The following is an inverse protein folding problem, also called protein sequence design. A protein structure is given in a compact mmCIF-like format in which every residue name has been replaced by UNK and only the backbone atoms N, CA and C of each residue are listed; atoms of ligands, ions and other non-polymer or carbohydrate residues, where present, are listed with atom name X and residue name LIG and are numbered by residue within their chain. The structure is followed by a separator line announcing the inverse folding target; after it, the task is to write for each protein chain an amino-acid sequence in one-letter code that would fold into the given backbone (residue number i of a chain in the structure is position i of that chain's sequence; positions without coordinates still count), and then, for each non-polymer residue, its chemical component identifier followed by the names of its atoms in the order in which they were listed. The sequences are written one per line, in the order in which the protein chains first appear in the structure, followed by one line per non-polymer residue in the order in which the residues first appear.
data_IF_512610477902
#
_entry.id   IF_512610477902
#
_cell.length_a   1.000
_cell.length_b   1.000
_cell.length_c   1.000
_cell.angle_alpha   90.00
_cell.angle_beta   90.00
_cell.angle_gamma   90.00
#
_symmetry.space_group_name_H-M   'P 1'
#
loop_
_entity.id
_entity.type
_entity.pdbx_description
1 polymer ?
#
# COMPACT_ATOMS: atom_id res chain seq x y z
N UNK A 1 6.16 8.86 -10.43
CA UNK A 1 5.09 7.75 -10.63
C UNK A 1 3.90 7.96 -9.90
N UNK A 2 2.37 7.87 -10.31
CA UNK A 2 1.01 7.84 -9.46
C UNK A 2 1.43 6.52 -8.49
N UNK A 3 0.91 6.29 -7.38
CA UNK A 3 1.23 5.15 -6.49
C UNK A 3 0.17 5.49 -6.01
N UNK A 4 -0.99 4.09 -5.81
CA UNK A 4 -1.50 3.38 -4.80
C UNK A 4 -0.63 2.59 -3.56
N UNK A 5 -0.88 2.92 -2.77
CA UNK A 5 -0.59 2.29 -1.27
C UNK A 5 -1.02 1.43 -0.56
N UNK A 6 -0.57 0.30 -0.43
CA UNK A 6 -1.83 -0.65 0.69
C UNK A 6 -1.13 -0.93 1.42
N UNK A 7 -1.28 -0.59 2.89
CA UNK A 7 -0.63 -1.36 4.16
C UNK A 7 -1.74 -0.94 5.20
N UNK A 8 -1.31 -1.50 6.73
CA UNK A 8 -1.93 -1.97 7.79
C UNK A 8 -1.29 -1.09 8.84
N UNK A 9 -0.14 -2.00 9.33
CA UNK A 9 0.70 -1.89 10.52
C UNK A 9 2.14 -1.09 10.69
N UNK A 10 2.45 -0.76 11.82
CA UNK A 10 3.30 0.05 11.63
C UNK A 10 4.39 -0.03 11.27
N UNK A 11 4.73 -1.37 11.02
CA UNK A 11 6.08 -1.91 10.04
C UNK A 11 5.70 -1.09 8.38
N UNK A 12 4.71 -0.85 8.02
CA UNK A 12 4.19 -0.50 6.76
C UNK A 12 4.31 0.96 6.86
N UNK A 13 4.38 1.75 7.86
CA UNK A 13 4.34 3.47 7.78
C UNK A 13 5.72 3.92 7.28
N UNK A 14 7.00 3.45 7.50
CA UNK A 14 8.28 3.88 7.29
C UNK A 14 8.20 3.72 5.45
N UNK A 15 7.79 2.85 4.99
CA UNK A 15 7.70 2.41 3.25
C UNK A 15 6.40 3.95 2.43
N UNK A 16 5.46 3.98 3.46
CA UNK A 16 4.91 5.41 3.07
C UNK A 16 5.47 6.54 2.89
N UNK A 17 5.95 6.89 4.39
CA UNK A 17 6.67 7.92 4.23
C UNK A 17 8.10 8.34 3.37
N UNK A 18 8.44 7.36 3.11
CA UNK A 18 9.44 7.12 2.28
C UNK A 18 8.90 7.72 0.51
N UNK A 19 8.28 6.74 0.27
CA UNK A 19 7.19 6.93 -1.23
C UNK A 19 6.12 8.77 -0.61
N UNK A 20 5.75 9.12 0.27
CA UNK A 20 5.66 10.17 0.19
C UNK A 20 6.37 11.64 0.00
N UNK A 21 7.79 11.16 0.39
CA UNK A 21 8.86 12.29 0.35
C UNK A 21 9.94 12.03 -0.81
N UNK A 22 9.41 10.90 -1.52
CA UNK A 22 10.10 10.81 -3.08
C UNK A 22 9.64 11.70 -3.76
N UNK A 23 10.37 11.75 -5.13
CA UNK A 23 9.34 12.28 -6.34
C UNK A 23 8.32 11.59 -7.36
N UNK A 24 7.75 10.73 -6.52
CA UNK A 24 6.53 9.87 -7.06
C UNK A 24 5.26 10.45 -6.16
N UNK A 25 4.30 10.31 -6.34
CA UNK A 25 3.13 10.92 -5.75
C UNK A 25 1.74 9.43 -5.42
N UNK A 26 2.08 9.67 -3.97
CA UNK A 26 1.54 8.88 -3.46
C UNK A 26 -0.01 9.49 -3.73
N UNK A 27 -0.82 8.95 -4.44
CA UNK A 27 -2.30 9.42 -4.58
C UNK A 27 -3.51 8.99 -3.75
N UNK A 28 -3.00 7.71 -3.16
CA UNK A 28 -4.55 7.15 -1.87
C UNK A 28 -3.51 6.17 -1.60
N UNK A 29 -3.72 6.01 -0.28
CA UNK A 29 -3.81 4.65 0.64
C UNK A 29 -4.93 3.99 0.97
N UNK A 30 -4.75 2.11 0.95
CA UNK A 30 -5.66 1.46 1.05
C UNK A 30 -5.13 1.11 2.33
N UNK A 31 -6.57 1.01 3.28
CA UNK A 31 -5.89 0.04 4.77
C UNK A 31 -6.79 -0.83 5.23
N UNK A 32 -6.36 -1.76 6.28
CA UNK A 32 -7.62 -2.44 6.80
C UNK A 32 -8.25 -1.62 7.12
N UNK A 33 -9.78 -1.71 8.14
CA UNK A 33 -10.57 -1.05 8.47
C UNK A 33 -10.36 -1.30 10.30
N UNK A 34 -11.14 0.27 10.78
CA UNK A 34 -10.17 0.37 12.52
C UNK A 34 -11.03 -0.88 12.81
N UNK A 35 -9.68 -1.21 14.29
CA UNK A 35 -10.27 -2.61 14.92
C UNK A 35 -10.14 -2.32 16.22
N UNK A 36 -11.15 -3.15 16.93
CA UNK A 36 -10.85 -2.58 18.48
C UNK A 36 -9.58 -2.85 18.86
N UNK A 37 -9.37 -2.66 19.92
CA UNK A 37 -7.67 -2.60 20.24
C UNK A 37 -7.91 -2.42 22.07
N UNK A 38 -7.36 -3.52 22.84
CA UNK A 38 -7.07 -2.99 23.94
C UNK A 38 -8.03 -3.59 25.00
N UNK A 39 -7.94 -3.91 26.24
CA UNK A 39 -9.22 -3.83 27.13
C UNK A 39 -9.97 -3.41 27.25
N UNK A 40 -10.00 -2.31 26.50
CA UNK A 40 -11.72 -1.64 26.37
C UNK A 40 -12.10 -1.80 25.03
N UNK A 41 -11.33 -2.62 24.09
CA UNK A 41 -11.91 -2.51 22.99
C UNK A 41 -12.14 -1.40 22.17
N UNK A 42 -11.31 -0.75 22.04
CA UNK A 42 -11.35 0.74 21.92
C UNK A 42 -10.96 0.93 19.94
N UNK A 43 -11.71 1.25 19.19
CA UNK A 43 -11.52 1.38 17.85
C UNK A 43 -10.76 1.88 17.34
N UNK A 44 -9.45 1.56 16.95
CA UNK A 44 -8.52 1.96 16.61
C UNK A 44 -7.92 2.34 15.44
N UNK A 45 -7.54 3.10 14.53
CA UNK A 45 -6.88 3.05 13.02
C UNK A 45 -5.68 2.14 13.14
N UNK A 46 -5.55 1.98 11.89
CA UNK A 46 -4.75 1.21 11.30
C UNK A 46 -3.46 2.60 11.33
N UNK A 47 -1.88 1.89 11.73
CA UNK A 47 -1.09 3.07 11.65
C UNK A 47 -0.47 3.59 9.91
N UNK A 48 -0.81 3.13 9.25
CA UNK A 48 -0.62 3.65 8.24
C UNK A 48 -2.01 5.09 7.84
N UNK A 49 -2.91 4.34 8.11
CA UNK A 49 -4.10 5.61 7.94
C UNK A 49 -3.86 6.46 8.39
N UNK A 50 -2.85 6.87 10.04
CA UNK A 50 -3.16 7.54 11.05
C UNK A 50 -1.54 8.59 9.81
N UNK A 51 -0.51 7.55 9.75
CA UNK A 51 0.04 8.17 8.78
C UNK A 51 0.17 8.71 7.58
N UNK A 52 -0.99 8.58 6.82
CA UNK A 52 -1.48 8.67 5.72
C UNK A 52 -2.43 10.26 5.98
N UNK A 53 -3.31 10.36 7.09
CA UNK A 53 -4.03 11.18 7.21
C UNK A 53 -2.75 12.31 7.47
N UNK A 54 -2.12 12.28 8.29
CA UNK A 54 -0.97 13.29 8.39
C UNK A 54 -0.02 14.13 7.04
N UNK A 55 -0.38 13.16 6.29
CA UNK A 55 0.21 13.45 5.21
C UNK A 55 -0.90 14.16 3.65
N UNK A 56 -1.58 14.43 4.22
CA UNK A 56 -3.05 14.49 3.44
C UNK A 56 -3.04 13.89 2.40
N UNK A 57 -3.23 12.15 2.43
CA UNK A 57 -3.42 11.15 1.40
C UNK A 57 -4.53 10.96 1.45
N UNK A 58 -5.56 10.46 0.81
CA UNK A 58 -6.84 10.31 1.00
C UNK A 58 -6.79 8.67 1.43
N UNK A 59 -7.62 8.62 1.85
CA UNK A 59 -7.69 6.92 2.46
C UNK A 59 -8.98 6.68 2.84
N UNK A 60 -8.78 5.34 1.84
CA UNK A 60 -9.64 4.37 1.65
C UNK A 60 -9.58 2.72 2.72
N UNK A 61 -10.86 2.41 3.25
CA UNK A 61 -10.95 1.12 3.71
C UNK A 61 -11.97 0.41 3.82
N UNK A 62 -11.71 -0.43 2.56
CA UNK A 62 -12.72 -1.64 2.11
C UNK A 62 -12.56 -2.50 3.25
N UNK A 63 -13.87 -2.91 3.26
CA UNK A 63 -14.09 -4.08 3.72
C UNK A 63 -13.61 -5.46 2.93
N UNK A 64 -14.37 -5.67 1.53
CA UNK A 64 -14.43 -6.36 0.15
C UNK A 64 -13.63 -5.87 -0.49
N UNK A 65 -12.78 -6.21 -2.03
CA UNK A 65 -12.93 -6.20 -3.11
C UNK A 65 -13.72 -7.04 -3.94
N UNK A 66 -14.44 -7.41 -3.16
CA UNK A 66 -15.79 -8.44 -4.15
C UNK A 66 -16.87 -7.72 -4.64
N UNK A 67 -17.24 -6.95 -4.37
CA UNK A 67 -18.30 -5.81 -4.61
C UNK A 67 -17.41 -4.92 -5.60
N UNK A 68 -16.49 -4.84 -6.29
CA UNK A 68 -16.36 -3.78 -7.28
C UNK A 68 -15.86 -2.45 -6.45
N UNK A 69 -16.19 -2.07 -5.64
CA UNK A 69 -16.22 -0.68 -5.42
C UNK A 69 -14.66 0.21 -5.50
N UNK A 70 -13.77 -0.78 -4.63
CA UNK A 70 -12.54 -0.62 -4.54
C UNK A 70 -11.89 -0.49 -5.67
N UNK A 71 -11.78 -1.34 -6.48
CA UNK A 71 -11.73 -1.62 -8.20
C UNK A 71 -11.93 -0.04 -9.26
N UNK A 72 -13.56 -0.07 -8.88
CA UNK A 72 -13.45 1.95 -9.14
C UNK A 72 -13.12 2.63 -8.80
N UNK A 73 -12.32 2.77 -7.55
CA UNK A 73 -11.79 4.14 -6.85
C UNK A 73 -10.21 3.84 -7.49
N UNK A 74 -9.57 2.75 -7.61
CA UNK A 74 -8.22 2.20 -7.91
C UNK A 74 -8.19 2.88 -9.59
N UNK A 75 -9.48 2.66 -10.42
CA UNK A 75 -9.29 3.11 -11.90
C UNK A 75 -9.43 4.56 -11.96
N UNK A 76 -10.07 5.18 -11.44
CA UNK A 76 -10.51 6.77 -10.82
C UNK A 76 -9.14 7.52 -10.71
N UNK A 77 -8.21 7.10 -10.26
CA UNK A 77 -6.88 7.30 -9.83
C UNK A 77 -5.78 6.96 -11.03
N UNK A 78 -6.14 6.31 -11.60
CA UNK A 78 -5.16 5.48 -12.88
C UNK A 78 -3.77 5.42 -12.25
N UNK A 79 -3.62 4.63 -11.42
CA UNK A 79 -2.15 4.68 -10.65
C UNK A 79 -1.12 3.92 -11.95
N UNK A 80 0.15 4.31 -12.00
CA UNK A 80 1.03 3.59 -12.60
C UNK A 80 1.66 2.45 -11.96
N UNK A 81 1.73 2.19 -10.70
CA UNK A 81 2.21 0.71 -9.38
C UNK A 81 1.38 1.26 -8.36
N UNK A 82 0.70 -0.02 -7.95
CA UNK A 82 0.08 -0.67 -6.77
C UNK A 82 1.40 -1.18 -5.79
N UNK A 83 1.37 -0.69 -4.16
CA UNK A 83 2.31 -0.59 -3.54
C UNK A 83 2.14 -1.30 -2.29
N UNK A 84 2.34 -3.15 -2.02
CA UNK A 84 1.17 -3.40 -1.30
C UNK A 84 2.36 -3.81 -0.19
N UNK A 85 2.38 -3.27 1.19
CA UNK A 85 3.27 -3.52 2.43
C UNK A 85 2.35 -4.19 3.54
N UNK A 86 2.39 -5.19 3.73
CA UNK A 86 1.35 -6.26 5.12
C UNK A 86 0.09 -5.61 4.87
N UNK A 87 -1.06 -5.63 3.74
CA UNK A 87 -2.08 -5.30 3.47
C UNK A 87 -2.89 -5.78 4.76
N UNK A 88 -2.70 -7.04 4.51
CA UNK A 88 -3.79 -7.96 5.04
C UNK A 88 -5.03 -8.73 3.94
N UNK A 89 -5.05 -8.24 3.10
CA UNK A 89 -6.41 -8.83 2.91
C UNK A 89 -5.57 -9.34 1.08
N UNK A 90 -6.78 -10.26 0.54
CA UNK A 90 -6.09 -10.71 -0.72
C UNK A 90 -6.34 -10.21 -1.67
N UNK A 91 -5.78 -9.57 -3.02
CA UNK A 91 -6.20 -8.47 -3.85
C UNK A 91 -6.66 -9.27 -5.37
N UNK A 92 -7.69 -9.20 -5.81
CA UNK A 92 -8.48 -10.06 -6.94
C UNK A 92 -7.28 -9.68 -7.88
N UNK A 93 -7.26 -10.58 -8.81
CA UNK A 93 -6.46 -10.30 -10.19
C UNK A 93 -7.06 -8.80 -11.08
N UNK A 94 -8.06 -8.19 -11.02
CA UNK A 94 -8.49 -7.27 -11.85
C UNK A 94 -7.85 -6.11 -10.73
N UNK A 95 -7.45 -6.09 -9.67
CA UNK A 95 -6.65 -5.08 -8.68
C UNK A 95 -5.52 -5.13 -9.22
N UNK A 96 -5.12 -6.41 -9.62
CA UNK A 96 -3.34 -6.74 -9.78
C UNK A 96 -3.30 -6.00 -11.09
N UNK A 97 -3.92 -5.98 -11.87
CA UNK A 97 -4.02 -5.31 -13.69
C UNK A 97 -4.29 -4.28 -13.28
N UNK A 98 -5.04 -3.21 -12.56
CA UNK A 98 -5.53 -2.44 -12.91
C UNK A 98 -4.35 -1.57 -13.05
N UNK A 99 -3.13 -1.40 -12.42
CA UNK A 99 -2.31 -0.60 -12.64
C UNK A 99 -0.87 -0.69 -13.73
N UNK A 100 -0.61 0.52 -14.44
CA UNK A 100 0.02 0.47 -15.61
C UNK A 100 0.73 -0.63 -15.81
N UNK A 101 1.99 -0.78 -14.39
CA UNK A 101 2.81 -1.07 -13.94
C UNK A 101 2.45 -2.69 -13.64
N UNK A 102 1.57 -2.78 -12.45
CA UNK A 102 1.12 -4.25 -11.81
C UNK A 102 0.97 -3.73 -10.55
N UNK A 103 1.55 -4.73 -9.39
CA UNK A 103 2.00 -4.32 -8.12
C UNK A 103 3.17 -4.58 -7.75
N UNK A 104 3.71 -4.19 -6.40
CA UNK A 104 4.85 -4.52 -5.57
C UNK A 104 4.03 -5.01 -4.33
N UNK A 105 4.56 -6.21 -4.15
CA UNK A 105 4.42 -6.57 -2.78
C UNK A 105 5.75 -6.43 -2.09
N UNK A 106 5.84 -5.32 -0.89
CA UNK A 106 7.07 -5.58 -0.13
C UNK A 106 6.83 -6.18 1.08
N UNK A 107 7.65 -7.11 1.14
CA UNK A 107 8.17 -8.07 2.40
C UNK A 107 8.79 -7.18 3.50
N UNK A 108 8.46 -8.05 4.78
CA UNK A 108 9.69 -7.20 5.50
C UNK A 108 10.99 -7.79 5.29
N UNK A 109 11.44 -8.70 4.97
CA UNK A 109 12.55 -9.49 4.63
C UNK A 109 13.52 -8.04 3.55
N UNK A 110 12.83 -7.60 2.83
CA UNK A 110 13.26 -6.51 1.97
C UNK A 110 14.04 -5.29 2.29
N UNK A 111 13.04 -4.85 3.60
CA UNK A 111 13.57 -3.40 4.56
C UNK A 111 14.51 -3.48 4.62
N UNK A 112 15.10 -4.35 4.99
CA UNK A 112 16.79 -3.97 5.89
C UNK A 112 17.66 -4.07 4.99
N UNK A 113 17.19 -4.67 3.21
CA UNK A 113 17.91 -5.18 2.28
C UNK A 113 18.60 -3.46 1.71
N UNK A 114 17.54 -2.81 2.00
CA UNK A 114 17.75 -1.73 1.09
C UNK A 114 17.55 0.03 2.29
N UNK A 115 18.15 -0.48 3.67
CA UNK A 115 18.60 0.54 4.37
C UNK A 115 19.62 1.78 4.35
N UNK A 116 18.73 2.78 4.49
CA UNK A 116 19.43 3.83 3.80
C UNK A 116 19.49 4.85 3.15
N UNK A 117 19.18 4.53 1.69
CA UNK A 117 18.80 5.00 0.72
C UNK A 117 16.85 4.87 0.80
N UNK A 118 16.35 5.51 0.26
CA UNK A 118 15.16 5.51 -0.26
C UNK A 118 14.62 3.89 -0.70
N UNK A 119 14.12 2.93 0.41
CA UNK A 119 14.16 1.54 -0.17
C UNK A 119 13.29 1.36 -1.46
N UNK A 120 12.37 2.08 -0.86
CA UNK A 120 10.70 1.36 -2.15
C UNK A 120 11.48 1.70 -3.22
N UNK A 121 11.74 3.30 -3.51
CA UNK A 121 11.86 4.12 -4.86
C UNK A 121 13.22 3.01 -4.99
N UNK A 122 13.93 2.34 -4.33
CA UNK A 122 15.01 1.96 -5.35
C UNK A 122 14.62 0.58 -6.01
N UNK A 123 13.79 0.24 -5.05
CA UNK A 123 13.26 -1.28 -5.47
C UNK A 123 12.18 -0.79 -6.95
N UNK A 124 11.72 -0.23 -6.86
CA UNK A 124 10.64 0.20 -8.17
C UNK A 124 11.47 0.60 -9.36
N UNK A 125 12.76 1.38 -8.93
CA UNK A 125 13.67 1.70 -10.02
C UNK A 125 14.65 0.98 -10.45
N UNK A 126 14.81 -0.31 -9.82
CA UNK A 126 15.72 -1.64 -10.18
C UNK A 126 15.03 -2.70 -10.93
N UNK A 127 13.64 -1.96 -10.96
CA UNK A 127 12.58 -2.92 -11.47
C UNK A 127 11.69 -4.58 -10.72
N UNK A 128 12.41 -3.83 -9.34
CA UNK A 128 11.83 -5.36 -8.18
C UNK A 128 10.68 -5.26 -7.95
N UNK A 129 9.76 -4.10 -8.75
CA UNK A 129 8.62 -4.35 -8.76
C UNK A 129 8.13 -5.53 -9.17
N UNK A 130 8.82 -6.76 -9.78
CA UNK A 130 8.15 -7.82 -10.53
C UNK A 130 8.89 -8.55 -9.32
N UNK A 131 8.80 -8.72 -8.42
CA UNK A 131 8.76 -9.47 -7.38
C UNK A 131 7.38 -10.28 -6.83
N UNK A 132 6.30 -9.28 -7.26
CA UNK A 132 5.27 -9.69 -7.11
C UNK A 132 4.06 -10.30 -8.30
N UNK A 133 4.87 -10.16 -9.84
CA UNK A 133 4.10 -10.80 -10.63
C UNK A 133 3.96 -12.56 -9.76
N UNK A 134 4.48 -13.44 -9.10
CA UNK A 134 4.80 -14.12 -9.01
C UNK A 134 3.36 -14.54 -8.35
N UNK A 135 2.25 -15.37 -8.45
CA UNK A 135 1.13 -15.56 -7.81
C UNK A 135 1.78 -16.16 -6.11
N UNK A 136 1.57 -14.94 -5.75
CA UNK A 136 1.59 -15.65 -4.05
C UNK A 136 1.09 -16.44 -3.55
N UNK A 137 1.55 -17.23 -3.10
CA UNK A 137 1.32 -18.23 -2.45
C UNK A 137 0.06 -17.64 -1.20
#
# INVERSE_FOLDING_TARGET
MKIIYMGTPDFAVPALKALANSEHEVCAVFTQPDKPRGRKMIMTPPDVKVCAEKLNIPVYQPETFKDGKPLEIINKYNPDVIVVAAYGKILPKSVLDSAKYGCINLHGSLLPKYRGASPIQQSVLNGDCLLYTSPSP
#
